data_IF_724567039239
#
_entry.id   IF_724567039239
#
_cell.length_a   1.000
_cell.length_b   1.000
_cell.length_c   1.000
_cell.angle_alpha   90.00
_cell.angle_beta   90.00
_cell.angle_gamma   90.00
#
_symmetry.space_group_name_H-M   'P 1'
#
loop_
_entity.id
_entity.type
_entity.pdbx_description
1 polymer ?
#
# COMPACT_ATOMS: atom_id res chain seq x y z
N UNK A 1 -5.65 -3.91 5.78
CA UNK A 1 -4.68 -4.66 6.19
C UNK A 1 -4.79 -3.46 7.66
N UNK A 2 -4.52 -4.67 8.83
CA UNK A 2 -5.02 -3.38 10.30
C UNK A 2 -3.53 -3.47 10.50
N UNK A 3 -3.48 -2.33 11.19
CA UNK A 3 -2.02 -1.56 11.54
C UNK A 3 -1.43 -2.48 12.81
N UNK A 4 -1.95 -3.66 13.49
CA UNK A 4 -1.32 -4.31 14.54
C UNK A 4 -0.65 -5.18 13.38
N UNK A 5 -0.95 -5.87 11.98
CA UNK A 5 -0.41 -6.83 11.12
C UNK A 5 1.19 -6.00 10.26
N UNK A 6 0.99 -4.84 10.35
CA UNK A 6 2.02 -3.60 10.12
C UNK A 6 2.66 -3.41 11.05
N UNK A 7 2.61 -3.17 12.56
CA UNK A 7 3.59 -3.55 12.93
C UNK A 7 4.31 -4.14 13.26
N UNK A 8 4.09 -5.34 13.04
CA UNK A 8 4.66 -6.57 13.40
C UNK A 8 5.58 -6.92 11.97
N UNK A 9 5.72 -6.57 10.74
CA UNK A 9 6.84 -6.32 9.94
C UNK A 9 7.92 -6.38 10.35
N UNK A 10 8.90 -6.79 9.79
CA UNK A 10 10.36 -6.00 9.99
C UNK A 10 10.78 -4.43 8.55
N UNK A 11 11.73 -3.85 9.17
CA UNK A 11 11.82 -2.61 8.46
C UNK A 11 11.81 -2.85 7.34
N UNK A 12 13.04 -3.65 6.90
CA UNK A 12 12.96 -4.23 5.61
C UNK A 12 11.66 -4.80 4.21
N UNK A 13 11.30 -5.85 5.68
CA UNK A 13 9.58 -6.28 5.13
C UNK A 13 8.27 -4.86 4.73
N UNK A 14 8.30 -3.80 5.49
CA UNK A 14 7.99 -2.69 5.49
C UNK A 14 8.31 -1.73 4.01
N UNK A 15 9.57 -1.70 4.17
CA UNK A 15 10.15 -1.42 2.90
C UNK A 15 10.01 -1.63 1.56
N UNK A 16 10.07 -2.80 1.47
CA UNK A 16 9.49 -4.67 0.33
C UNK A 16 7.78 -4.27 -0.21
N UNK A 17 6.94 -4.00 1.13
CA UNK A 17 5.44 -3.59 1.02
C UNK A 17 5.57 -1.93 0.32
N UNK A 18 6.18 -1.42 0.79
CA UNK A 18 6.00 -0.27 -0.06
C UNK A 18 5.93 0.40 -1.39
N UNK A 19 7.08 -0.32 -1.31
CA UNK A 19 7.44 -0.67 -3.24
C UNK A 19 6.17 -1.69 -4.17
N UNK A 20 6.51 -2.42 -3.52
CA UNK A 20 4.84 -3.16 -3.70
C UNK A 20 3.57 -2.46 -3.88
N UNK A 21 2.66 -2.16 -2.52
CA UNK A 21 2.12 -1.40 -3.07
C UNK A 21 2.52 -0.08 -3.80
N UNK A 22 3.27 0.62 -4.13
CA UNK A 22 3.37 1.37 -5.19
C UNK A 22 3.63 0.90 -6.59
N UNK A 23 3.42 0.00 -7.14
CA UNK A 23 3.72 -0.73 -8.24
C UNK A 23 2.33 -1.28 -8.45
N UNK A 24 1.36 -1.64 -7.65
CA UNK A 24 -0.05 -2.30 -7.02
C UNK A 24 -0.92 -1.14 -7.77
N UNK A 25 -0.77 -0.46 -6.73
CA UNK A 25 -1.30 1.38 -7.02
C UNK A 25 -1.06 1.64 -9.03
N UNK A 26 0.01 1.78 -9.41
CA UNK A 26 0.05 2.28 -10.58
C UNK A 26 -0.15 0.91 -11.78
N UNK A 27 -0.81 -0.20 -11.35
CA UNK A 27 -1.02 -1.16 -12.12
C UNK A 27 -2.73 -1.42 -12.08
N UNK A 28 -3.18 -0.73 -11.09
CA UNK A 28 -4.63 -0.42 -10.74
C UNK A 28 -4.59 0.84 -11.75
N UNK A 29 -4.54 1.72 -11.52
CA UNK A 29 -4.21 3.34 -12.49
C UNK A 29 -4.11 2.70 -13.68
N UNK A 30 -3.43 1.75 -13.97
CA UNK A 30 -3.05 1.76 -15.79
C UNK A 30 -4.62 0.83 -16.10
N UNK A 31 -5.11 0.41 -15.21
CA UNK A 31 -6.10 -0.90 -15.41
C UNK A 31 -7.32 -0.24 -15.55
N UNK A 32 -7.84 0.82 -14.34
CA UNK A 32 -8.72 1.48 -14.29
C UNK A 32 -8.79 2.67 -15.81
N UNK A 33 -7.65 2.86 -16.47
CA UNK A 33 -7.60 3.64 -17.00
C UNK A 33 -8.43 2.70 -18.99
N UNK A 34 -7.79 1.90 -18.85
CA UNK A 34 -7.99 0.54 -20.03
C UNK A 34 -9.07 0.34 -19.66
N UNK A 35 -9.73 -0.18 -18.65
CA UNK A 35 -11.23 -0.88 -18.13
C UNK A 35 -11.44 -0.41 -17.25
N UNK A 36 -12.39 0.30 -17.12
CA UNK A 36 -12.64 1.24 -15.58
C UNK A 36 -14.01 0.45 -14.86
N UNK A 37 -14.40 -0.54 -15.28
CA UNK A 37 -15.71 -1.35 -14.73
C UNK A 37 -14.90 -2.35 -13.92
N UNK A 38 -13.67 -2.76 -14.63
CA UNK A 38 -12.67 -3.91 -14.01
C UNK A 38 -12.14 -3.77 -12.48
N UNK A 39 -11.71 -2.59 -12.22
CA UNK A 39 -11.39 -2.33 -10.45
C UNK A 39 -12.34 -1.06 -9.92
N UNK A 40 -12.24 -1.68 -8.83
CA UNK A 40 -13.22 -1.67 -7.55
C UNK A 40 -12.69 -0.14 -6.81
N UNK A 41 -13.28 0.86 -6.76
CA UNK A 41 -12.63 2.11 -6.29
C UNK A 41 -12.40 2.03 -5.08
N UNK A 42 -12.90 0.80 -3.83
CA UNK A 42 -12.48 1.06 -2.80
C UNK A 42 -11.04 0.10 -2.74
N UNK A 43 -10.40 -0.63 -3.74
CA UNK A 43 -9.21 -1.34 -3.28
C UNK A 43 -7.89 0.06 -3.67
N UNK A 44 -8.31 1.14 -4.48
CA UNK A 44 -7.35 1.81 -4.59
C UNK A 44 -7.31 2.89 -2.47
N UNK A 45 -8.59 3.09 -2.53
CA UNK A 45 -8.40 3.75 -1.10
C UNK A 45 -7.84 2.97 0.01
N UNK A 46 -7.56 1.55 0.16
CA UNK A 46 -7.20 0.27 0.75
C UNK A 46 -6.04 0.02 0.52
N UNK A 47 -5.21 0.23 -0.89
CA UNK A 47 -3.95 0.25 -1.02
C UNK A 47 -3.28 1.68 -0.34
N UNK A 48 -4.18 2.71 -0.73
CA UNK A 48 -3.48 4.35 -0.41
C UNK A 48 -3.10 3.76 1.51
N UNK A 49 -3.95 3.44 1.96
CA UNK A 49 -4.49 3.36 3.47
C UNK A 49 -3.07 2.65 4.31
N UNK A 50 -2.83 1.27 3.32
CA UNK A 50 -1.90 0.59 4.05
C UNK A 50 -0.81 1.05 3.59
N UNK A 51 -0.50 1.64 2.33
CA UNK A 51 1.13 2.31 2.35
C UNK A 51 1.25 3.13 3.03
N UNK A 52 0.48 4.24 3.28
CA UNK A 52 0.56 5.27 4.26
C UNK A 52 0.64 4.97 5.60
N UNK A 53 0.14 3.68 6.07
CA UNK A 53 0.65 3.66 7.95
C UNK A 53 1.71 1.91 7.40
N UNK A 54 2.24 2.02 6.54
CA UNK A 54 3.54 1.26 6.48
C UNK A 54 4.96 2.41 6.68
N UNK A 55 4.44 3.48 6.05
CA UNK A 55 4.98 4.31 6.08
C UNK A 55 5.14 5.07 7.44
N UNK A 56 4.30 5.12 8.10
CA UNK A 56 4.74 5.98 9.43
C UNK A 56 5.41 5.38 9.97
N UNK A 57 4.96 3.85 10.08
CA UNK A 57 5.54 2.68 10.97
C UNK A 57 6.77 2.89 10.63
N UNK A 58 7.33 3.08 9.46
CA UNK A 58 8.56 2.74 9.08
C UNK A 58 9.36 4.35 9.89
N UNK A 59 9.09 5.02 9.28
CA UNK A 59 9.27 6.58 10.09
C UNK A 59 9.43 6.53 11.85
N UNK A 60 8.46 6.17 12.50
CA UNK A 60 8.32 5.82 13.90
C UNK A 60 9.61 4.61 14.30
N UNK A 61 10.21 4.36 13.06
CA UNK A 61 11.47 3.18 13.57
C UNK A 61 12.81 3.92 13.41
N UNK A 62 13.04 5.15 12.92
CA UNK A 62 13.92 5.82 12.77
C UNK A 62 14.05 6.92 13.84
N UNK A 63 12.62 7.11 13.92
CA UNK A 63 12.47 8.46 15.36
C UNK A 63 13.42 8.53 16.58
#
# INVERSE_FOLDING_TARGET
MKIKEIRNKSSEELQKMIQENRIELLNLRSNYRVRAEAVKPHVFKEKRKANARAMTVLSERVR
#
